data_IF_367135996086
#
_entry.id   IF_367135996086
#
_cell.length_a   1.000
_cell.length_b   1.000
_cell.length_c   1.000
_cell.angle_alpha   90.00
_cell.angle_beta   90.00
_cell.angle_gamma   90.00
#
_symmetry.space_group_name_H-M   'P 1'
#
loop_
_entity.id
_entity.type
_entity.pdbx_description
1 polymer ?
#
# COMPACT_ATOMS: atom_id res chain seq x y z
N UNK A 1 54.64 -38.34 2.32
CA UNK A 1 54.17 -38.10 0.61
C UNK A 1 52.81 -37.52 0.65
N UNK A 2 51.90 -37.73 1.49
CA UNK A 2 50.45 -37.55 1.34
C UNK A 2 50.28 -36.42 1.96
N UNK A 3 51.13 -35.51 2.93
CA UNK A 3 50.46 -33.96 3.83
C UNK A 3 51.08 -33.38 3.10
N UNK A 4 52.23 -33.36 1.78
CA UNK A 4 52.58 -32.15 0.82
C UNK A 4 51.68 -32.09 0.10
N UNK A 5 50.70 -33.00 -0.27
CA UNK A 5 49.54 -32.63 -0.96
C UNK A 5 47.99 -31.60 -0.60
N UNK A 6 48.11 -31.27 0.70
CA UNK A 6 46.96 -30.47 1.13
C UNK A 6 47.32 -28.67 1.07
N UNK A 7 48.86 -28.55 0.50
CA UNK A 7 48.85 -27.75 0.65
C UNK A 7 48.73 -26.37 -1.24
N UNK A 8 47.74 -26.58 -1.26
CA UNK A 8 46.73 -25.84 -2.44
C UNK A 8 46.07 -25.33 -2.10
N UNK A 9 46.68 -23.82 -0.73
CA UNK A 9 45.20 -22.57 -0.35
C UNK A 9 43.82 -22.48 -1.46
N UNK A 10 44.16 -22.52 -2.77
CA UNK A 10 43.07 -22.69 -3.56
C UNK A 10 42.21 -23.71 -4.08
N UNK A 11 42.50 -25.26 -3.63
CA UNK A 11 41.76 -25.97 -3.78
C UNK A 11 40.98 -25.83 -2.46
N UNK A 12 41.43 -25.85 -1.46
CA UNK A 12 40.77 -25.55 0.16
C UNK A 12 39.17 -25.10 -0.01
N UNK A 13 40.07 -23.31 -0.63
CA UNK A 13 39.13 -22.33 -0.66
C UNK A 13 37.91 -22.89 -1.13
N UNK A 14 38.68 -23.44 -2.42
CA UNK A 14 37.01 -23.81 -3.27
C UNK A 14 36.19 -25.25 -2.28
N UNK A 15 36.31 -25.90 -1.95
CA UNK A 15 35.64 -26.48 -1.09
C UNK A 15 34.99 -26.22 0.62
N UNK A 16 35.66 -25.31 0.89
CA UNK A 16 34.92 -24.63 1.78
C UNK A 16 34.27 -23.38 1.21
N UNK A 17 34.26 -22.88 0.35
CA UNK A 17 33.31 -21.97 -0.23
C UNK A 17 32.32 -22.94 -0.77
N UNK A 18 32.74 -24.10 -1.21
CA UNK A 18 30.96 -24.57 -1.83
C UNK A 18 30.55 -25.68 -0.40
N UNK A 19 30.64 -25.47 0.97
CA UNK A 19 30.11 -26.31 1.97
C UNK A 19 29.70 -25.26 2.47
N UNK A 20 29.84 -23.31 2.59
CA UNK A 20 29.60 -22.80 3.00
C UNK A 20 27.91 -22.24 2.09
N UNK A 21 28.09 -22.10 0.49
CA UNK A 21 26.79 -22.54 -0.20
C UNK A 21 25.95 -23.40 -0.24
N UNK A 22 26.11 -24.67 0.82
CA UNK A 22 25.47 -25.72 0.72
C UNK A 22 24.77 -25.30 1.95
N UNK A 23 25.02 -24.49 2.90
CA UNK A 23 24.37 -24.55 4.37
C UNK A 23 23.80 -23.68 4.39
N UNK A 24 23.42 -22.70 3.55
CA UNK A 24 21.65 -22.19 2.16
C UNK A 24 20.99 -21.37 3.13
N UNK A 25 21.24 -21.32 4.58
CA UNK A 25 20.46 -19.97 5.12
C UNK A 25 20.28 -18.97 4.65
N UNK A 26 21.08 -18.23 4.13
CA UNK A 26 21.48 -17.24 3.67
C UNK A 26 20.96 -16.23 2.35
N UNK A 27 20.16 -17.21 1.61
CA UNK A 27 19.47 -17.23 0.17
C UNK A 27 20.63 -15.61 -0.41
N UNK A 28 21.10 -14.98 -0.95
CA UNK A 28 21.66 -13.96 -1.86
C UNK A 28 22.98 -14.13 -1.66
N UNK A 29 23.20 -14.60 -0.16
CA UNK A 29 24.92 -14.74 -0.27
C UNK A 29 25.46 -15.81 -0.43
N UNK A 30 24.63 -17.28 0.01
CA UNK A 30 24.63 -18.31 -1.03
C UNK A 30 25.08 -18.86 -2.07
N UNK A 31 24.44 -17.46 -2.87
CA UNK A 31 24.46 -17.66 -4.78
C UNK A 31 25.92 -16.82 -5.14
N UNK A 32 26.01 -15.90 -3.96
CA UNK A 32 27.48 -15.24 -4.82
C UNK A 32 28.97 -16.29 -4.64
N UNK A 33 28.65 -16.84 -3.17
CA UNK A 33 29.57 -17.66 -2.70
C UNK A 33 29.42 -18.79 -3.60
N UNK A 34 28.54 -19.57 -4.27
CA UNK A 34 28.68 -20.58 -5.36
C UNK A 34 28.90 -20.39 -6.22
N UNK A 35 28.61 -19.15 -7.06
CA UNK A 35 29.65 -18.59 -7.98
C UNK A 35 30.80 -18.10 -7.84
N UNK A 36 31.46 -18.30 -6.99
CA UNK A 36 33.14 -17.57 -6.60
C UNK A 36 34.06 -19.14 -6.02
N UNK A 37 33.10 -20.09 -5.70
CA UNK A 37 33.78 -21.39 -5.85
C UNK A 37 33.84 -22.05 -7.26
N UNK A 38 32.50 -21.41 -7.59
CA UNK A 38 32.96 -22.31 -9.51
C UNK A 38 34.29 -21.90 -10.10
N UNK A 39 34.20 -20.30 -10.17
CA UNK A 39 35.33 -19.84 -10.48
C UNK A 39 36.51 -20.36 -10.27
N UNK A 40 36.75 -19.93 -8.63
CA UNK A 40 38.01 -20.65 -8.23
C UNK A 40 38.53 -22.06 -8.37
N UNK A 41 37.50 -22.95 -8.51
CA UNK A 41 37.33 -23.98 -8.78
C UNK A 41 37.97 -24.33 -9.93
N UNK A 42 37.28 -23.97 -11.43
CA UNK A 42 38.07 -23.60 -12.31
C UNK A 42 39.04 -23.25 -13.07
N UNK A 43 39.39 -22.38 -12.19
CA UNK A 43 41.10 -22.19 -11.62
C UNK A 43 42.46 -22.69 -11.10
N UNK A 44 42.03 -23.92 -10.33
CA UNK A 44 42.44 -24.70 -9.89
C UNK A 44 42.27 -25.59 -10.55
N UNK A 45 41.28 -26.22 -11.27
CA UNK A 45 41.31 -27.20 -11.87
C UNK A 45 43.03 -26.97 -13.79
N UNK A 46 42.78 -25.68 -13.93
CA UNK A 46 43.86 -25.20 -14.66
C UNK A 46 45.75 -25.56 -14.88
N UNK A 47 45.49 -25.25 -12.99
CA UNK A 47 46.73 -25.20 -13.04
C UNK A 47 47.26 -26.31 -11.91
N UNK A 48 46.90 -27.89 -12.36
CA UNK A 48 47.78 -28.59 -12.39
C UNK A 48 47.26 -30.23 -10.82
N UNK A 49 45.69 -29.41 -10.47
CA UNK A 49 45.13 -30.56 -9.80
C UNK A 49 43.50 -31.03 -10.20
N UNK A 50 43.22 -31.74 -10.85
CA UNK A 50 42.31 -32.10 -11.53
C UNK A 50 40.79 -32.37 -10.48
N UNK A 51 41.26 -33.10 -9.50
CA UNK A 51 40.31 -33.92 -8.72
C UNK A 51 40.07 -32.79 -7.72
N UNK A 52 40.76 -32.10 -7.40
CA UNK A 52 40.27 -31.25 -6.25
C UNK A 52 39.66 -29.90 -6.62
N UNK A 53 40.30 -29.80 -7.93
CA UNK A 53 39.19 -28.54 -8.11
C UNK A 53 38.16 -28.64 -9.13
N UNK A 54 37.85 -30.08 -9.73
CA UNK A 54 36.76 -30.58 -9.91
C UNK A 54 35.66 -30.66 -8.81
N UNK A 55 35.92 -31.43 -7.95
CA UNK A 55 35.61 -31.47 -6.64
C UNK A 55 34.48 -29.90 -6.27
N UNK A 56 35.54 -29.42 -5.96
CA UNK A 56 35.05 -27.83 -5.68
C UNK A 56 33.75 -27.36 -6.88
N UNK A 57 34.51 -27.06 -7.97
CA UNK A 57 33.43 -26.87 -8.97
C UNK A 57 32.18 -27.28 -8.82
N UNK A 58 31.87 -29.05 -8.81
CA UNK A 58 30.84 -29.62 -8.70
C UNK A 58 29.82 -28.90 -7.69
N UNK A 59 30.78 -29.29 -6.41
CA UNK A 59 29.60 -28.71 -4.87
C UNK A 59 29.54 -27.13 -5.37
N UNK A 60 29.89 -26.07 -5.83
CA UNK A 60 29.39 -24.99 -6.17
C UNK A 60 28.11 -25.25 -7.56
N UNK A 61 28.48 -25.91 -8.24
CA UNK A 61 27.11 -26.09 -9.20
C UNK A 61 25.47 -26.34 -8.38
N UNK A 62 26.17 -27.46 -7.54
CA UNK A 62 24.98 -27.94 -6.79
C UNK A 62 24.35 -26.81 -5.32
N UNK A 63 24.97 -25.90 -5.19
CA UNK A 63 25.11 -24.78 -4.02
C UNK A 63 24.17 -24.06 -4.86
N UNK A 64 24.79 -23.41 -6.04
CA UNK A 64 23.94 -22.87 -7.11
C UNK A 64 22.12 -23.17 -7.19
N UNK A 65 22.35 -24.43 -7.76
CA UNK A 65 21.09 -24.68 -8.05
C UNK A 65 20.03 -25.23 -6.56
N UNK A 66 20.83 -25.45 -5.30
CA UNK A 66 19.65 -25.53 -4.46
C UNK A 66 19.55 -23.69 -3.38
N UNK A 67 20.48 -23.25 -4.02
CA UNK A 67 19.99 -21.23 -3.86
C UNK A 67 19.19 -21.07 -4.68
N UNK A 68 18.88 -21.45 -6.00
CA UNK A 68 18.07 -20.92 -6.48
C UNK A 68 16.50 -21.37 -6.27
N UNK A 69 16.33 -22.30 -5.72
CA UNK A 69 14.81 -23.34 -5.04
C UNK A 69 14.59 -22.53 -4.16
N UNK A 70 15.72 -22.65 -3.14
CA UNK A 70 15.24 -22.08 -1.72
C UNK A 70 14.74 -20.67 -2.07
N UNK A 71 15.99 -19.76 -2.91
CA UNK A 71 15.21 -18.37 -3.09
C UNK A 71 13.78 -18.44 -3.72
N UNK A 72 13.89 -19.22 -4.46
CA UNK A 72 11.73 -19.14 -5.43
C UNK A 72 10.87 -19.75 -4.58
N UNK A 73 11.37 -20.31 -3.25
CA UNK A 73 10.64 -20.84 -1.83
C UNK A 73 10.45 -19.55 -1.49
N UNK A 74 10.83 -19.07 -1.18
CA UNK A 74 11.31 -17.73 -0.14
C UNK A 74 10.04 -16.51 -0.92
N UNK A 75 10.59 -16.45 -2.19
CA UNK A 75 9.48 -15.88 -2.84
C UNK A 75 8.16 -15.73 -2.75
N UNK A 76 7.72 -17.30 -3.26
CA UNK A 76 6.89 -17.67 -3.15
C UNK A 76 5.82 -17.44 -1.39
N UNK A 77 6.61 -17.94 -0.52
CA UNK A 77 6.33 -17.76 0.69
C UNK A 77 5.66 -16.12 0.80
N UNK A 78 6.90 -14.68 0.72
CA UNK A 78 6.57 -13.88 0.68
C UNK A 78 5.15 -13.33 -0.05
N UNK A 79 5.29 -13.74 -1.62
CA UNK A 79 4.46 -13.58 -2.21
C UNK A 79 3.28 -13.64 -1.85
N UNK A 80 3.02 -15.27 -1.09
CA UNK A 80 1.58 -16.02 -0.83
C UNK A 80 1.35 -14.77 0.90
N UNK A 81 2.40 -14.59 1.57
CA UNK A 81 1.94 -13.82 3.35
C UNK A 81 1.80 -12.39 2.44
N UNK A 82 2.60 -11.78 2.16
CA UNK A 82 2.81 -9.88 2.40
C UNK A 82 1.68 -9.22 1.33
N UNK A 83 1.44 -10.02 0.05
CA UNK A 83 0.53 -9.65 -1.13
C UNK A 83 -0.86 -9.20 -0.35
N UNK A 84 -1.47 -10.52 0.27
CA UNK A 84 -2.84 -10.19 0.60
C UNK A 84 -2.82 -8.69 2.16
N UNK A 85 -1.86 -9.36 2.42
CA UNK A 85 -1.82 -8.44 4.07
C UNK A 85 -1.64 -6.71 3.72
N UNK A 86 -0.78 -6.51 2.47
CA UNK A 86 -0.76 -5.55 1.95
C UNK A 86 -2.10 -4.95 0.71
N UNK A 87 -2.72 -5.52 0.51
CA UNK A 87 -3.69 -5.18 -0.17
C UNK A 87 -4.75 -4.60 0.99
N UNK A 88 -5.01 -5.49 1.79
CA UNK A 88 -5.90 -5.38 3.37
C UNK A 88 -5.70 -3.73 3.93
N UNK A 89 -3.86 -3.43 3.82
CA UNK A 89 -3.67 -2.69 4.48
C UNK A 89 -4.05 -1.12 3.78
N UNK A 90 -3.91 -1.42 1.92
CA UNK A 90 -4.34 -0.55 0.98
C UNK A 90 -5.57 0.26 1.28
N UNK A 91 -6.69 -1.19 1.15
CA UNK A 91 -8.04 -0.56 1.24
C UNK A 91 -8.44 0.32 2.69
N UNK A 92 -7.83 -0.55 3.59
CA UNK A 92 -7.87 0.28 4.89
C UNK A 92 -7.25 2.05 4.87
N UNK A 93 -6.53 1.71 4.24
CA UNK A 93 -6.13 3.31 3.66
C UNK A 93 -6.98 4.25 2.92
N UNK A 94 -7.11 3.75 2.40
CA UNK A 94 -8.30 4.58 0.92
C UNK A 94 -9.80 4.69 1.82
N UNK A 95 -9.99 3.42 2.24
CA UNK A 95 -11.06 4.10 3.73
C UNK A 95 -11.21 4.78 4.59
N UNK A 96 -10.51 5.19 5.21
CA UNK A 96 -9.38 5.63 6.16
C UNK A 96 -9.32 7.61 5.55
N UNK A 97 -9.19 7.55 4.69
CA UNK A 97 -9.10 8.54 3.54
C UNK A 97 -10.44 9.47 3.18
N UNK A 98 -11.30 8.59 2.43
CA UNK A 98 -12.70 8.83 2.49
C UNK A 98 -13.11 9.04 3.38
N UNK A 99 -13.64 8.63 4.74
CA UNK A 99 -13.69 8.45 6.08
C UNK A 99 -13.52 10.55 6.09
N UNK A 100 -12.64 10.47 6.02
CA UNK A 100 -11.79 11.69 6.52
C UNK A 100 -12.50 12.94 5.51
N UNK A 101 -12.35 12.73 4.15
CA UNK A 101 -13.24 13.43 2.93
C UNK A 101 -14.72 14.33 3.52
N UNK A 102 -15.17 12.89 3.88
CA UNK A 102 -16.78 12.87 4.54
C UNK A 102 -16.92 13.74 5.97
N UNK A 103 -16.01 13.35 7.09
CA UNK A 103 -15.95 14.31 7.70
C UNK A 103 -15.47 15.62 7.81
N UNK A 104 -14.70 16.10 7.05
CA UNK A 104 -14.68 16.91 6.54
C UNK A 104 -15.49 18.22 5.57
N UNK A 105 -16.00 17.05 5.11
CA UNK A 105 -17.80 17.81 4.48
C UNK A 105 -18.85 18.25 5.20
N UNK A 106 -19.26 17.11 6.15
CA UNK A 106 -19.82 16.98 7.48
C UNK A 106 -19.28 18.50 8.47
N UNK A 107 -18.15 18.71 8.64
CA UNK A 107 -17.59 19.99 9.60
C UNK A 107 -17.73 21.19 8.43
N UNK A 108 -17.91 21.20 7.18
CA UNK A 108 -18.31 22.32 6.87
C UNK A 108 -19.60 22.82 6.83
N UNK A 109 -20.42 21.79 6.79
CA UNK A 109 -21.79 21.68 6.75
C UNK A 109 -22.22 22.29 7.86
N UNK A 110 -21.89 21.56 8.43
CA UNK A 110 -22.23 22.07 10.06
C UNK A 110 -21.74 23.53 10.81
N UNK A 111 -20.49 23.85 10.26
CA UNK A 111 -19.93 25.44 10.83
C UNK A 111 -20.94 26.38 10.04
N UNK A 112 -21.28 25.92 8.59
CA UNK A 112 -21.94 27.04 7.57
C UNK A 112 -23.29 26.99 8.11
N UNK A 113 -24.18 25.87 8.66
CA UNK A 113 -25.71 26.15 9.13
C UNK A 113 -25.61 26.80 10.06
N UNK A 114 -24.63 26.83 11.37
CA UNK A 114 -24.58 27.42 12.25
C UNK A 114 -23.97 29.12 12.80
N UNK A 115 -23.69 29.37 11.15
CA UNK A 115 -23.27 30.90 11.05
C UNK A 115 -24.29 31.86 11.27
N UNK A 116 -24.70 32.47 12.03
CA UNK A 116 -25.56 33.58 12.15
C UNK A 116 -26.12 34.39 10.58
N UNK A 117 -24.66 34.73 10.02
CA UNK A 117 -24.57 35.23 8.78
C UNK A 117 -25.32 34.78 7.93
N UNK A 118 -25.37 33.40 7.06
CA UNK A 118 -25.52 32.27 6.28
C UNK A 118 -27.18 32.16 7.02
N UNK A 119 -27.52 32.09 8.14
CA UNK A 119 -28.51 31.63 8.38
C UNK A 119 -29.65 33.15 8.09
N UNK A 120 -29.65 34.01 8.40
CA UNK A 120 -30.07 35.07 8.05
C UNK A 120 -30.35 35.29 6.67
N UNK A 121 -29.62 34.93 5.41
CA UNK A 121 -29.59 35.07 4.08
C UNK A 121 -31.06 33.93 3.55
N UNK A 122 -31.62 34.99 3.05
CA UNK A 122 -33.19 34.15 2.44
C UNK A 122 -33.33 32.78 1.85
N UNK A 123 -32.17 32.93 1.02
CA UNK A 123 -31.92 32.25 0.03
C UNK A 123 -31.41 30.53 0.22
N UNK A 124 -30.94 30.61 1.49
CA UNK A 124 -29.92 29.90 2.49
C UNK A 124 -31.16 28.86 3.67
N UNK A 125 -32.09 30.45 3.68
CA UNK A 125 -33.57 29.86 5.10
C UNK A 125 -34.10 28.78 4.34
N UNK A 126 -34.53 29.07 3.06
CA UNK A 126 -35.47 28.13 2.07
C UNK A 126 -34.76 27.03 1.67
N UNK A 127 -33.36 26.75 1.43
CA UNK A 127 -32.43 25.81 1.23
C UNK A 127 -32.58 24.93 2.49
N UNK A 128 -32.69 25.86 3.63
CA UNK A 128 -32.79 24.84 4.80
C UNK A 128 -34.07 24.32 5.44
N UNK A 129 -35.34 25.10 5.17
CA UNK A 129 -36.39 24.57 5.20
C UNK A 129 -36.55 23.34 4.18
N UNK A 130 -36.19 23.29 3.07
CA UNK A 130 -36.41 22.20 2.15
C UNK A 130 -35.33 20.90 2.26
N UNK A 131 -34.26 20.81 3.04
CA UNK A 131 -33.03 20.12 3.20
C UNK A 131 -32.84 19.67 4.26
N UNK A 132 -33.31 20.08 5.34
CA UNK A 132 -33.30 20.01 6.76
C UNK A 132 -34.73 19.09 7.66
N UNK A 133 -34.90 17.66 6.99
CA UNK A 133 -35.82 17.42 7.10
C UNK A 133 -35.80 15.83 7.53
N UNK A 134 -34.48 15.52 7.77
CA UNK A 134 -33.93 13.89 7.95
C UNK A 134 -33.13 13.19 6.85
N UNK A 135 -33.87 13.27 5.96
CA UNK A 135 -33.54 12.71 4.93
C UNK A 135 -32.39 12.69 4.25
N UNK A 136 -31.22 12.26 3.16
CA UNK A 136 -30.57 11.70 2.37
C UNK A 136 -30.58 12.92 1.31
N UNK A 137 -30.14 13.47 0.71
CA UNK A 137 -29.83 14.38 -0.42
C UNK A 137 -28.69 14.37 -1.06
N UNK A 138 -28.26 14.31 -2.72
CA UNK A 138 -27.39 14.03 -3.13
C UNK A 138 -26.53 15.79 -2.89
N UNK A 139 -25.05 15.70 -2.55
CA UNK A 139 -24.07 16.76 -2.18
C UNK A 139 -24.14 17.35 -3.51
N UNK A 140 -24.31 16.79 -4.75
CA UNK A 140 -24.15 17.01 -6.52
C UNK A 140 -25.25 18.42 -6.57
N UNK A 141 -26.43 17.62 -6.00
CA UNK A 141 -27.46 19.13 -5.60
C UNK A 141 -27.36 20.14 -4.57
N UNK A 142 -26.57 19.93 -3.97
CA UNK A 142 -26.46 21.46 -2.81
C UNK A 142 -25.45 21.80 -3.92
N UNK A 143 -24.69 21.19 -4.18
CA UNK A 143 -23.49 22.26 -4.87
C UNK A 143 -24.01 23.41 -6.03
N UNK A 144 -25.20 22.62 -7.26
CA UNK A 144 -25.53 23.42 -7.94
C UNK A 144 -26.49 24.57 -7.09
N UNK A 145 -26.85 24.90 -6.27
CA UNK A 145 -27.70 25.78 -5.32
C UNK A 145 -26.62 26.99 -5.29
N UNK A 146 -27.13 27.97 -5.74
CA UNK A 146 -26.61 29.14 -5.69
C UNK A 146 -26.73 30.26 -4.30
N UNK A 147 -26.38 29.91 -3.51
CA UNK A 147 -27.13 30.53 -2.06
C UNK A 147 -25.48 30.56 -0.61
N UNK A 148 -25.86 31.62 -0.32
CA UNK A 148 -24.40 31.86 0.86
C UNK A 148 -23.89 30.91 1.32
N UNK A 149 -25.00 30.02 1.88
CA UNK A 149 -24.69 28.26 2.53
C UNK A 149 -23.56 27.38 1.83
N UNK A 150 -24.08 27.36 0.20
CA UNK A 150 -23.24 26.79 -0.45
C UNK A 150 -21.71 27.15 -0.61
N UNK A 151 -22.28 28.38 -0.81
CA UNK A 151 -20.50 29.37 -1.36
C UNK A 151 -19.76 29.27 0.29
N UNK A 152 -20.44 29.23 0.90
CA UNK A 152 -19.14 28.74 2.96
C UNK A 152 -18.81 27.33 2.05
N UNK A 153 -19.78 26.86 2.41
CA UNK A 153 -19.42 24.85 2.33
C UNK A 153 -18.23 24.64 0.95
N UNK A 154 -18.11 25.21 -0.19
CA UNK A 154 -17.45 25.50 -0.97
C UNK A 154 -15.87 26.10 -0.63
N UNK A 155 -16.17 26.92 -0.12
CA UNK A 155 -14.95 27.69 0.30
C UNK A 155 -14.31 27.05 1.15
N UNK A 156 -14.71 26.45 2.63
CA UNK A 156 -14.85 25.85 3.64
C UNK A 156 -13.87 24.51 3.31
N UNK A 157 -14.34 23.49 2.16
CA UNK A 157 -13.71 22.50 1.79
C UNK A 157 -12.49 23.25 0.51
N UNK A 158 -12.33 23.96 0.47
CA UNK A 158 -11.37 24.50 -1.04
C UNK A 158 -11.57 24.03 -2.32
N UNK A 159 -12.81 23.70 -2.78
CA UNK A 159 -13.31 23.29 -3.78
C UNK A 159 -14.36 24.26 -4.52
N UNK A 160 -14.70 24.10 -5.71
CA UNK A 160 -15.11 24.40 -6.38
C UNK A 160 -16.65 23.80 -7.22
N UNK A 161 -16.47 22.21 -7.49
CA UNK A 161 -17.58 22.08 -7.96
C UNK A 161 -17.31 20.91 -7.16
N UNK A 162 -18.38 19.73 -7.36
CA UNK A 162 -19.14 18.46 -7.20
C UNK A 162 -17.94 17.53 -7.14
N UNK A 163 -17.47 17.61 -8.67
CA UNK A 163 -16.48 16.76 -9.05
C UNK A 163 -14.81 17.30 -9.03
N UNK A 164 -14.53 17.55 -8.65
CA UNK A 164 -13.39 18.36 -7.78
C UNK A 164 -13.45 17.16 -6.42
N UNK A 165 -14.40 17.34 -5.76
CA UNK A 165 -14.45 16.90 -4.45
C UNK A 165 -14.95 15.05 -4.44
N UNK A 166 -15.39 15.03 -5.80
CA UNK A 166 -15.64 13.54 -5.97
C UNK A 166 -14.15 12.67 -6.32
N UNK A 167 -13.58 13.79 -6.89
CA UNK A 167 -11.60 13.52 -7.08
C UNK A 167 -10.83 12.76 -5.93
N UNK A 168 -10.85 13.28 -4.71
CA UNK A 168 -10.48 13.17 -3.48
C UNK A 168 -10.88 11.65 -2.90
N UNK A 169 -11.94 10.93 -3.61
CA UNK A 169 -12.31 9.80 -3.29
C UNK A 169 -11.75 8.68 -3.95
N UNK A 170 -11.73 7.56 -3.48
CA UNK A 170 -10.71 6.79 -3.32
C UNK A 170 -11.63 4.99 -3.66
N UNK A 171 -12.56 5.25 -3.19
CA UNK A 171 -13.43 3.65 -2.73
C UNK A 171 -14.32 3.95 -4.21
N UNK A 172 -13.79 2.79 -5.26
CA UNK A 172 -14.03 2.42 -6.50
C UNK A 172 -15.73 2.07 -6.56
N UNK A 173 -15.93 1.60 -5.54
CA UNK A 173 -17.76 1.44 -5.21
C UNK A 173 -18.25 3.31 -4.70
N UNK A 174 -17.61 3.79 -4.73
CA UNK A 174 -18.61 5.42 -4.22
C UNK A 174 -19.30 5.66 -5.76
N UNK A 175 -20.30 5.99 -5.88
CA UNK A 175 -20.85 6.37 -6.89
C UNK A 175 -21.53 7.82 -6.46
N UNK A 176 -21.79 8.54 -5.22
CA UNK A 176 -22.54 9.65 -5.03
C UNK A 176 -22.09 10.07 -3.29
N UNK A 177 -21.83 11.28 -3.05
CA UNK A 177 -21.93 11.88 -1.98
C UNK A 177 -23.62 12.10 -1.46
N UNK A 178 -23.97 11.61 -0.45
CA UNK A 178 -25.04 11.99 0.22
C UNK A 178 -25.08 12.77 1.81
N UNK A 179 -25.65 14.03 1.96
CA UNK A 179 -25.84 14.66 3.45
C UNK A 179 -27.26 14.29 4.00
N UNK A 180 -27.42 14.44 5.49
CA UNK A 180 -28.82 14.46 5.45
C UNK A 180 -28.66 15.67 6.89
N UNK A 181 -29.39 16.72 7.54
CA UNK A 181 -29.66 17.38 8.30
C UNK A 181 -30.75 17.18 8.99
N UNK A 182 -30.93 16.79 11.13
CA UNK A 182 -31.52 16.46 11.39
C UNK A 182 -31.26 17.67 12.39
N UNK A 183 -32.83 18.24 12.97
CA UNK A 183 -33.04 19.34 13.63
C UNK A 183 -32.14 21.01 13.52
N UNK A 184 -31.59 21.24 12.28
CA UNK A 184 -30.52 21.87 11.87
C UNK A 184 -29.40 21.94 12.87
N UNK A 185 -28.62 21.16 12.94
CA UNK A 185 -27.55 20.69 14.02
C UNK A 185 -26.90 19.29 13.86
N UNK A 186 -27.31 18.58 13.67
CA UNK A 186 -27.54 16.80 13.87
C UNK A 186 -26.84 16.89 11.73
N UNK A 187 -25.99 16.68 11.65
CA UNK A 187 -25.30 16.14 10.29
C UNK A 187 -24.87 15.27 10.08
N UNK A 188 -25.14 14.24 9.11
CA UNK A 188 -24.72 13.10 8.46
C UNK A 188 -23.58 13.33 7.11
N UNK A 189 -23.00 12.70 6.77
CA UNK A 189 -22.73 12.54 5.44
C UNK A 189 -22.27 11.29 4.93
N UNK A 190 -22.54 10.49 4.17
CA UNK A 190 -21.96 9.05 3.79
C UNK A 190 -21.79 9.08 2.53
N UNK A 191 -20.91 7.92 2.03
CA UNK A 191 -21.16 7.89 0.80
C UNK A 191 -21.34 6.57 -0.06
N UNK A 192 -22.52 6.75 -0.67
CA UNK A 192 -23.69 5.57 -1.38
C UNK A 192 -22.52 4.70 -2.39
N UNK A 193 -23.03 3.43 -2.24
CA UNK A 193 -21.89 2.57 -2.78
C UNK A 193 -20.87 1.84 -1.95
N UNK A 194 -20.72 2.25 -0.78
CA UNK A 194 -19.99 1.87 0.48
C UNK A 194 -20.81 2.37 1.63
N UNK A 195 -19.85 1.57 2.86
CA UNK A 195 -20.20 1.56 4.34
C UNK A 195 -19.69 2.70 5.01
N UNK A 196 -19.16 3.83 4.81
CA UNK A 196 -18.80 4.89 5.02
C UNK A 196 -19.87 5.85 5.60
N UNK A 197 -19.61 6.32 6.53
CA UNK A 197 -21.22 7.40 7.26
C UNK A 197 -20.65 8.05 8.35
N UNK A 198 -20.29 9.14 8.29
CA UNK A 198 -19.83 10.16 9.34
C UNK A 198 -21.22 11.05 9.88
N UNK A 199 -21.38 10.98 11.30
CA UNK A 199 -22.61 11.41 11.55
C UNK A 199 -21.52 12.03 12.68
N UNK A 200 -22.15 13.28 13.75
CA UNK A 200 -22.26 13.64 14.96
C UNK A 200 -22.69 13.30 15.99
N UNK A 201 -21.57 12.30 16.63
CA UNK A 201 -21.78 11.99 18.30
C UNK A 201 -21.60 13.12 19.41
#
# INVERSE_FOLDING_TARGET
AALKQLHSGKGIAAIVLGIISLIGCLGPISFICGVIAIIVGGIARKKSRKTTGTAGMVMGIIGVLISLVATLVVILMFAGTMVPSYMKYADKVETSQDTMVCDTVRSAITVSILDPAIVTDPDSQYFMECYCDGYYYDVEVFFYNDCALTDSVKSLLGVNSYDELMEQIHSEDAYAMEFAVENNTYVVVRLAGTDIEVGNH
#
